data_IF_696432258494
#
_entry.id   IF_696432258494
#
_cell.length_a   1.000
_cell.length_b   1.000
_cell.length_c   1.000
_cell.angle_alpha   90.00
_cell.angle_beta   90.00
_cell.angle_gamma   90.00
#
_symmetry.space_group_name_H-M   'P 1'
#
loop_
_entity.id
_entity.type
_entity.pdbx_description
1 polymer ?
#
# COMPACT_ATOMS: atom_id res chain seq x y z
N UNK A 1 4.31 -17.21 -21.94
CA UNK A 1 3.30 -16.44 -20.89
C UNK A 1 3.10 -15.03 -21.61
N UNK A 2 1.86 -14.96 -22.18
CA UNK A 2 1.67 -13.28 -22.22
C UNK A 2 1.14 -12.98 -21.14
N UNK A 3 2.09 -12.42 -20.40
CA UNK A 3 1.71 -11.87 -19.35
C UNK A 3 2.48 -10.32 -18.92
N UNK A 4 2.00 -9.18 -18.38
CA UNK A 4 2.28 -8.13 -18.10
C UNK A 4 2.61 -7.82 -16.52
N UNK A 5 3.53 -6.94 -16.14
CA UNK A 5 3.42 -6.81 -14.53
C UNK A 5 4.46 -6.02 -14.03
N UNK A 6 5.06 -6.14 -13.04
CA UNK A 6 5.94 -5.80 -12.14
C UNK A 6 6.39 -6.70 -11.29
N UNK A 7 7.88 -7.11 -11.12
CA UNK A 7 8.09 -8.32 -10.46
C UNK A 7 9.52 -8.18 -9.89
N UNK A 8 9.58 -7.71 -8.52
CA UNK A 8 10.79 -7.57 -7.63
C UNK A 8 11.73 -8.60 -7.41
N UNK A 9 12.85 -9.14 -7.11
CA UNK A 9 13.19 -10.03 -6.63
C UNK A 9 14.49 -9.83 -5.61
N UNK A 10 14.35 -9.73 -4.31
CA UNK A 10 15.96 -9.78 -3.67
C UNK A 10 16.11 -11.64 -2.98
N UNK A 11 16.98 -11.52 -1.92
CA UNK A 11 17.30 -11.87 -1.14
C UNK A 11 15.95 -12.74 -0.11
N UNK A 12 15.59 -11.36 -0.27
CA UNK A 12 14.41 -11.80 0.80
C UNK A 12 12.99 -12.18 0.06
N UNK A 13 13.40 -13.05 -0.79
CA UNK A 13 11.97 -12.98 -1.59
C UNK A 13 11.49 -12.60 -3.01
N UNK A 14 10.07 -12.50 -3.07
CA UNK A 14 9.37 -12.39 -4.15
C UNK A 14 8.44 -11.15 -3.99
N UNK A 15 8.28 -9.78 -4.77
CA UNK A 15 7.23 -9.38 -4.55
C UNK A 15 6.65 -8.65 -6.26
N UNK A 16 5.68 -8.48 -6.20
CA UNK A 16 5.13 -8.49 -7.88
C UNK A 16 3.49 -8.39 -7.81
N UNK A 17 3.07 -7.70 -8.77
CA UNK A 17 1.59 -7.73 -9.58
C UNK A 17 1.69 -8.42 -10.85
N UNK A 18 0.92 -9.26 -11.64
CA UNK A 18 1.24 -9.67 -13.08
C UNK A 18 0.12 -9.70 -13.80
N UNK A 19 -0.40 -9.53 -14.67
CA UNK A 19 -2.25 -9.31 -15.31
C UNK A 19 -1.91 -10.37 -16.50
N UNK A 20 -2.65 -10.56 -17.50
CA UNK A 20 -3.06 -11.84 -18.54
C UNK A 20 -4.39 -12.31 -18.32
N UNK A 21 -4.19 -12.98 -19.72
CA UNK A 21 -5.57 -14.21 -19.80
C UNK A 21 -5.49 -15.10 -18.12
N UNK A 22 -6.60 -15.44 -18.23
CA UNK A 22 -6.84 -16.23 -16.73
C UNK A 22 -5.66 -17.64 -17.25
N UNK A 23 -6.00 -18.63 -18.43
CA UNK A 23 -4.67 -19.49 -18.25
C UNK A 23 -3.30 -19.39 -18.12
N UNK A 24 -3.14 -17.85 -18.58
CA UNK A 24 -1.75 -17.85 -18.61
C UNK A 24 -1.33 -17.63 -17.42
N UNK A 25 -2.05 -16.96 -16.55
CA UNK A 25 -2.34 -16.19 -14.70
C UNK A 25 -1.92 -17.51 -14.48
N UNK A 26 -2.95 -18.68 -14.36
CA UNK A 26 -2.66 -19.95 -13.48
C UNK A 26 -1.59 -20.79 -14.28
N UNK A 27 -0.80 -20.56 -15.39
CA UNK A 27 0.40 -21.09 -15.50
C UNK A 27 1.15 -20.87 -15.24
N UNK A 28 1.26 -19.33 -14.92
CA UNK A 28 2.46 -18.67 -14.33
C UNK A 28 2.49 -19.12 -12.58
N UNK A 29 1.50 -18.99 -12.16
CA UNK A 29 1.35 -19.70 -10.82
C UNK A 29 1.75 -21.52 -10.29
N UNK A 30 1.53 -21.96 -11.54
CA UNK A 30 1.95 -23.37 -11.25
C UNK A 30 3.36 -23.31 -11.81
N UNK A 31 3.99 -22.61 -12.26
CA UNK A 31 5.25 -22.66 -13.01
C UNK A 31 6.10 -22.16 -11.50
N UNK A 32 5.70 -21.05 -11.26
CA UNK A 32 6.42 -20.10 -9.95
C UNK A 32 6.60 -21.38 -8.39
N UNK A 33 5.27 -22.00 -8.52
CA UNK A 33 5.19 -23.05 -7.16
C UNK A 33 6.23 -24.55 -7.27
N UNK A 34 6.37 -24.63 -8.58
CA UNK A 34 7.38 -25.80 -9.15
C UNK A 34 9.13 -25.44 -8.23
N UNK A 35 9.17 -24.35 -8.19
CA UNK A 35 10.68 -23.18 -7.54
C UNK A 35 10.04 -23.65 -5.94
N UNK A 36 10.89 -24.40 -5.27
CA UNK A 36 11.10 -24.81 -3.73
C UNK A 36 11.27 -23.57 -2.94
N UNK A 37 11.52 -22.35 -3.35
CA UNK A 37 11.59 -21.21 -2.53
C UNK A 37 10.36 -20.78 -2.90
N UNK A 38 9.73 -21.01 -3.57
CA UNK A 38 7.99 -20.44 -3.87
C UNK A 38 7.30 -21.44 -3.97
N UNK A 39 7.31 -22.01 -3.93
CA UNK A 39 6.39 -23.23 -3.54
C UNK A 39 4.58 -22.62 -2.66
N UNK A 40 4.79 -22.38 -1.59
CA UNK A 40 4.27 -21.89 -0.70
C UNK A 40 4.19 -20.18 -0.34
N UNK A 41 4.18 -19.93 -1.55
CA UNK A 41 3.83 -18.19 -2.39
C UNK A 41 2.31 -18.30 -2.33
N UNK A 42 1.59 -17.14 -1.83
CA UNK A 42 0.24 -16.16 -1.35
C UNK A 42 0.36 -15.61 -2.69
N UNK A 43 -0.78 -16.17 -3.78
CA UNK A 43 -1.42 -15.33 -4.98
C UNK A 43 -2.93 -14.67 -4.38
N UNK A 44 -2.92 -13.49 -4.45
CA UNK A 44 -4.08 -12.79 -4.27
C UNK A 44 -4.87 -12.86 -5.91
N UNK A 45 -5.77 -12.65 -5.58
CA UNK A 45 -6.38 -12.26 -6.98
C UNK A 45 -7.22 -11.06 -6.94
N UNK A 46 -7.41 -10.55 -7.85
CA UNK A 46 -8.37 -9.39 -8.30
C UNK A 46 -8.91 -9.44 -9.64
N UNK A 47 -9.53 -8.28 -9.40
CA UNK A 47 -10.82 -8.37 -11.41
C UNK A 47 -9.53 -7.12 -12.17
N UNK A 48 -9.75 -7.77 -13.10
CA UNK A 48 -8.95 -6.59 -14.17
C UNK A 48 -8.93 -7.49 -15.80
N UNK A 49 -9.02 -6.72 -16.60
CA UNK A 49 -8.39 -7.00 -17.88
C UNK A 49 -7.73 -7.83 -18.47
N UNK A 50 -6.74 -8.03 -17.56
CA UNK A 50 -5.48 -8.48 -17.50
C UNK A 50 -3.98 -7.52 -18.26
N UNK A 51 -4.47 -6.53 -18.74
CA UNK A 51 -3.60 -5.25 -19.34
C UNK A 51 -2.74 -4.11 -18.67
N UNK A 52 -3.65 -4.71 -17.51
CA UNK A 52 -3.54 -3.13 -16.69
C UNK A 52 -1.58 -2.78 -16.63
N UNK A 53 -0.84 -3.51 -16.98
CA UNK A 53 0.72 -3.15 -16.74
C UNK A 53 1.03 -3.30 -18.49
N UNK A 54 1.70 -1.80 -19.04
CA UNK A 54 2.16 -1.90 -20.37
C UNK A 54 3.26 -2.99 -20.78
N UNK A 55 3.65 -3.68 -20.01
CA UNK A 55 5.28 -4.80 -20.12
C UNK A 55 5.23 -5.35 -18.90
N UNK A 56 5.96 -6.62 -19.31
CA UNK A 56 6.07 -7.26 -17.62
C UNK A 56 7.84 -6.49 -17.25
N UNK A 57 7.96 -6.30 -16.64
CA UNK A 57 9.06 -6.02 -15.57
C UNK A 57 9.79 -6.37 -14.65
N UNK A 58 10.75 -7.54 -14.78
CA UNK A 58 12.04 -8.10 -13.55
C UNK A 58 12.69 -7.20 -13.33
N UNK A 59 13.08 -7.13 -11.71
CA UNK A 59 14.29 -6.46 -11.20
C UNK A 59 14.33 -7.26 -10.01
N UNK A 60 15.82 -7.28 -10.11
CA UNK A 60 16.60 -7.78 -9.00
C UNK A 60 16.81 -6.75 -7.70
N UNK A 61 16.31 -6.27 -6.69
CA UNK A 61 16.55 -5.51 -5.66
C UNK A 61 17.34 -6.08 -4.18
N UNK A 62 18.41 -5.11 -3.86
CA UNK A 62 18.92 -5.45 -2.64
C UNK A 62 17.73 -5.48 -1.36
N UNK A 63 17.39 -4.66 -1.38
CA UNK A 63 15.25 -4.56 -0.31
C UNK A 63 13.99 -4.88 -1.10
N UNK A 64 13.41 -5.95 -0.77
CA UNK A 64 12.50 -6.39 -1.24
C UNK A 64 10.81 -5.62 -1.45
N UNK A 65 11.51 -4.52 -0.14
CA UNK A 65 10.63 -2.91 -0.06
C UNK A 65 12.07 -2.28 0.33
N UNK A 66 11.51 -1.06 -0.54
CA UNK A 66 12.98 0.02 -0.43
C UNK A 66 12.92 0.65 0.97
N UNK A 67 12.74 0.36 1.64
CA UNK A 67 13.04 1.56 2.71
C UNK A 67 14.43 1.99 2.93
N UNK A 68 15.12 1.90 2.20
CA UNK A 68 16.55 2.39 2.99
C UNK A 68 17.62 2.11 3.47
N UNK A 69 17.34 0.89 4.50
CA UNK A 69 17.93 0.58 5.76
C UNK A 69 18.29 -1.07 4.98
N UNK A 70 19.09 -1.37 4.07
CA UNK A 70 19.76 -2.35 3.69
C UNK A 70 20.30 -3.24 5.36
N UNK A 71 20.07 -4.55 5.32
CA UNK A 71 21.12 -5.19 6.59
C UNK A 71 19.77 -4.76 7.85
N UNK A 72 19.59 -3.98 8.00
CA UNK A 72 17.77 -4.06 9.28
C UNK A 72 17.13 -5.36 8.89
N UNK A 73 16.67 -5.89 7.91
CA UNK A 73 15.74 -6.62 7.83
C UNK A 73 16.29 -7.80 7.98
N UNK A 74 16.08 -9.17 8.35
CA UNK A 74 16.12 -10.36 8.56
C UNK A 74 14.97 -11.53 8.23
N UNK A 75 15.23 -11.74 7.42
CA UNK A 75 14.33 -12.89 6.99
C UNK A 75 14.73 -14.66 7.38
N UNK A 76 14.30 -15.32 7.57
CA UNK A 76 14.70 -17.14 7.69
C UNK A 76 13.04 -17.56 6.69
N UNK A 77 12.98 -18.78 7.35
CA UNK A 77 12.16 -20.08 6.72
C UNK A 77 10.60 -19.78 6.81
N UNK A 78 10.10 -18.62 7.94
CA UNK A 78 8.80 -18.19 8.20
C UNK A 78 8.54 -16.79 7.96
N UNK A 79 9.38 -16.00 7.13
CA UNK A 79 9.55 -14.87 7.03
C UNK A 79 10.39 -13.63 7.39
N UNK A 80 9.67 -12.54 7.67
CA UNK A 80 10.44 -11.48 8.53
C UNK A 80 10.39 -11.35 10.12
N UNK A 81 11.73 -11.83 10.03
CA UNK A 81 12.59 -11.94 11.81
C UNK A 81 11.73 -10.50 12.64
N UNK A 82 11.02 -10.76 13.99
CA UNK A 82 10.92 -9.72 14.37
C UNK A 82 9.69 -8.60 13.89
N UNK A 83 8.90 -9.26 13.15
CA UNK A 83 7.93 -8.56 12.49
C UNK A 83 6.82 -8.05 13.37
N UNK A 84 5.78 -7.28 12.81
CA UNK A 84 4.17 -7.61 13.57
C UNK A 84 3.78 -8.60 13.86
N UNK A 85 2.77 -8.98 14.93
CA UNK A 85 1.84 -10.26 15.04
C UNK A 85 0.77 -10.05 13.41
N UNK A 86 0.67 -10.68 13.18
CA UNK A 86 -0.25 -10.53 11.87
C UNK A 86 -2.20 -11.01 12.49
N UNK A 87 -2.87 -9.96 11.89
CA UNK A 87 -3.78 -9.93 12.53
C UNK A 87 -5.14 -10.28 10.99
N UNK A 88 -5.93 -11.34 10.66
CA UNK A 88 -6.58 -11.61 9.94
C UNK A 88 -7.82 -10.21 9.95
N UNK A 89 -8.71 -9.87 9.02
CA UNK A 89 -9.46 -9.00 9.23
C UNK A 89 -10.69 -9.17 10.28
N UNK A 90 -10.56 -10.50 10.50
CA UNK A 90 -11.77 -10.83 11.92
C UNK A 90 -11.16 -10.66 12.65
N UNK A 91 -9.74 -11.19 13.25
CA UNK A 91 -8.76 -10.28 14.65
C UNK A 91 -8.73 -9.23 14.90
N UNK A 92 -8.28 -8.62 13.63
CA UNK A 92 -8.71 -6.64 13.69
C UNK A 92 -10.04 -6.56 14.25
N UNK A 93 -11.11 -7.00 13.75
CA UNK A 93 -12.09 -6.26 14.58
C UNK A 93 -12.13 -7.16 15.58
N UNK A 94 -12.03 -8.16 16.13
CA UNK A 94 -11.98 -8.12 17.44
C UNK A 94 -11.17 -7.70 18.40
N UNK A 95 -9.90 -7.26 17.71
CA UNK A 95 -8.68 -6.28 18.74
C UNK A 95 -9.90 -5.10 18.81
N UNK A 96 -10.28 -3.98 18.30
CA UNK A 96 -10.77 -3.04 18.07
C UNK A 96 -12.08 -3.12 18.75
N UNK A 97 -12.82 -4.26 19.33
CA UNK A 97 -13.83 -4.50 20.09
C UNK A 97 -13.28 -4.77 21.37
N UNK A 98 -12.62 -5.16 21.90
CA UNK A 98 -11.63 -5.68 22.86
C UNK A 98 -10.75 -4.16 23.29
N UNK A 99 -10.14 -3.37 22.56
CA UNK A 99 -9.40 -2.44 23.00
C UNK A 99 -10.09 -0.96 22.64
N UNK A 100 -10.92 -0.61 21.85
CA UNK A 100 -11.52 0.23 21.21
C UNK A 100 -10.67 1.78 20.66
N UNK A 101 -10.41 2.65 21.45
CA UNK A 101 -10.09 3.95 20.91
C UNK A 101 -7.68 3.29 21.21
N UNK A 102 -7.82 2.70 21.84
CA UNK A 102 -6.37 2.43 22.28
C UNK A 102 -5.71 2.03 20.79
N UNK A 103 -6.71 1.10 20.38
CA UNK A 103 -5.99 0.80 18.62
C UNK A 103 -5.30 1.56 17.91
N UNK A 104 -4.09 1.83 17.22
CA UNK A 104 -4.05 3.13 16.36
C UNK A 104 -3.56 2.25 15.09
N UNK A 105 -4.19 2.86 14.00
CA UNK A 105 -4.47 2.53 12.94
C UNK A 105 -2.77 3.23 12.38
N UNK A 106 -2.08 2.35 11.50
CA UNK A 106 -1.00 3.28 11.10
C UNK A 106 -0.40 2.83 9.75
N UNK A 107 -1.09 4.10 8.76
CA UNK A 107 -0.81 3.85 7.16
C UNK A 107 0.84 3.56 6.99
N UNK A 108 0.57 2.22 6.57
CA UNK A 108 2.09 2.00 5.96
C UNK A 108 2.43 2.42 4.35
N UNK A 109 1.59 3.80 3.95
CA UNK A 109 1.72 3.78 2.28
C UNK A 109 2.11 5.09 1.99
N UNK A 110 2.24 5.43 1.11
CA UNK A 110 2.89 6.96 0.60
C UNK A 110 1.61 7.96 1.27
N UNK A 111 1.73 8.91 1.66
CA UNK A 111 0.46 10.04 1.93
C UNK A 111 -0.42 10.44 1.20
N UNK A 112 -0.13 9.81 -0.34
CA UNK A 112 -1.32 10.48 -1.59
C UNK A 112 -1.95 10.00 -1.95
N UNK A 113 -1.69 7.91 -1.40
CA UNK A 113 -2.38 6.93 -1.41
C UNK A 113 -3.62 6.99 -0.49
N UNK A 114 -3.64 7.43 0.96
CA UNK A 114 -4.55 7.50 1.50
C UNK A 114 -5.71 9.12 1.77
N UNK A 115 -5.20 9.53 0.62
CA UNK A 115 -6.03 10.86 0.35
C UNK A 115 -7.15 10.39 -0.40
N UNK A 116 -7.51 9.39 -1.00
CA UNK A 116 -8.84 8.69 -1.59
C UNK A 116 -9.19 7.59 -0.74
N UNK A 117 -8.49 7.30 0.31
CA UNK A 117 -9.30 5.72 1.35
C UNK A 117 -7.89 5.74 2.26
N UNK A 118 -8.79 5.25 3.64
CA UNK A 118 -8.21 4.91 5.23
C UNK A 118 -8.62 4.23 5.94
N UNK A 119 -8.45 3.84 6.78
CA UNK A 119 -8.97 3.31 8.34
C UNK A 119 -9.04 4.75 8.92
N UNK A 120 -10.48 4.38 9.65
CA UNK A 120 -11.10 5.44 10.16
C UNK A 120 -10.54 5.85 11.24
N UNK A 121 -9.64 6.86 11.65
CA UNK A 121 -8.81 7.90 12.37
C UNK A 121 -7.37 7.04 11.95
N UNK A 122 -6.92 6.81 10.99
CA UNK A 122 -5.73 6.09 11.23
C UNK A 122 -4.73 7.54 11.38
N UNK A 123 -3.80 7.06 11.52
CA UNK A 123 -2.18 7.74 12.15
C UNK A 123 -1.55 8.02 10.26
N UNK A 124 -1.35 9.06 9.34
CA UNK A 124 -0.83 9.17 7.98
C UNK A 124 0.17 9.47 8.21
N UNK A 125 1.63 8.99 8.41
CA UNK A 125 2.89 9.39 8.30
C UNK A 125 3.02 10.40 6.88
N UNK A 126 3.62 11.52 6.68
CA UNK A 126 4.07 12.58 5.66
C UNK A 126 5.26 12.11 5.28
N UNK A 127 5.02 10.89 4.44
CA UNK A 127 5.86 10.43 3.31
C UNK A 127 5.51 10.36 2.24
N UNK A 128 6.43 10.99 1.05
CA UNK A 128 6.55 10.77 -0.06
C UNK A 128 6.61 9.03 -0.54
N UNK A 129 7.31 8.86 -0.21
CA UNK A 129 8.38 7.58 -0.77
C UNK A 129 8.40 6.74 0.83
N UNK A 130 8.58 5.43 0.28
CA UNK A 130 8.91 4.31 1.32
C UNK A 130 9.81 4.84 2.11
N UNK A 131 11.28 5.26 1.51
CA UNK A 131 12.26 5.39 2.24
C UNK A 131 12.39 6.57 3.50
N UNK A 132 11.27 7.41 3.36
CA UNK A 132 11.03 8.47 4.22
C UNK A 132 10.60 8.36 5.45
N UNK A 133 9.89 7.04 5.44
CA UNK A 133 9.53 6.46 6.46
C UNK A 133 10.38 5.75 7.58
N UNK A 134 11.46 6.13 7.36
CA UNK A 134 13.04 6.15 8.28
C UNK A 134 13.21 7.04 9.31
N UNK A 135 13.55 8.61 8.48
CA UNK A 135 12.92 9.86 9.18
C UNK A 135 12.15 10.11 9.88
N UNK A 136 10.61 9.80 9.24
CA UNK A 136 9.31 9.76 9.74
C UNK A 136 9.53 9.62 11.40
N UNK A 137 9.71 8.11 11.61
CA UNK A 137 9.74 7.09 12.89
C UNK A 137 10.57 7.59 13.61
N UNK A 138 12.03 8.21 13.27
CA UNK A 138 13.06 8.69 14.19
C UNK A 138 12.92 10.02 14.53
N UNK A 139 11.96 10.84 14.16
CA UNK A 139 11.74 12.93 14.68
C UNK A 139 10.60 12.24 15.84
N UNK A 140 10.46 11.28 16.10
CA UNK A 140 10.05 11.59 17.87
C UNK A 140 8.75 11.75 17.74
N UNK A 141 7.98 12.10 16.97
CA UNK A 141 6.51 12.23 16.56
C UNK A 141 5.70 11.64 16.71
N UNK A 142 5.94 9.90 16.90
CA UNK A 142 5.10 9.11 17.13
C UNK A 142 5.63 8.33 18.71
N UNK A 143 6.51 8.77 19.15
CA UNK A 143 6.50 8.56 20.44
C UNK A 143 5.50 8.39 21.58
N UNK A 144 5.22 8.45 21.34
CA UNK A 144 3.40 8.30 22.25
C UNK A 144 2.75 7.31 22.19
N UNK A 145 2.81 7.05 20.68
CA UNK A 145 2.50 5.54 20.24
C UNK A 145 2.85 4.61 20.77
N UNK A 146 4.41 4.24 21.12
CA UNK A 146 5.01 3.50 21.19
C UNK A 146 4.55 2.20 21.82
N UNK A 147 3.60 2.73 23.42
CA UNK A 147 3.52 1.76 23.98
C UNK A 147 1.75 1.27 24.21
N UNK A 148 1.36 1.83 22.75
CA UNK A 148 -0.18 1.39 21.82
C UNK A 148 -0.07 0.34 21.53
N UNK A 149 -1.29 -0.65 20.64
CA UNK A 149 -1.10 -1.66 19.85
C UNK A 149 -1.75 -0.58 18.36
N UNK A 150 -0.52 -0.86 18.19
CA UNK A 150 -0.39 -0.07 16.68
C UNK A 150 -0.48 -1.28 15.36
N UNK A 151 -1.42 -1.15 14.92
CA UNK A 151 -1.99 -2.02 13.89
C UNK A 151 -1.20 -0.95 12.61
N UNK A 152 -0.53 -1.39 11.55
CA UNK A 152 0.17 -1.27 10.48
C UNK A 152 -0.68 -2.23 9.19
N UNK A 153 -0.63 -1.06 8.30
CA UNK A 153 -1.98 -1.85 7.13
C UNK A 153 -0.99 -1.12 5.73
N UNK A 154 -0.92 -1.67 4.31
CA UNK A 154 -0.90 -0.96 3.30
C UNK A 154 -1.58 -1.96 2.11
N UNK A 155 -1.74 -1.81 1.02
CA UNK A 155 -2.87 -2.27 -0.36
C UNK A 155 -2.66 -3.86 0.26
N UNK A 156 -1.29 -4.48 0.26
CA UNK A 156 -1.56 -5.83 0.02
C UNK A 156 -0.45 -6.66 1.33
N UNK A 157 0.09 -6.14 2.36
CA UNK A 157 0.63 -6.33 3.25
C UNK A 157 2.41 -6.48 3.07
N UNK A 158 2.76 -6.36 1.66
CA UNK A 158 4.35 -6.69 1.56
C UNK A 158 5.37 -5.09 2.19
N UNK A 159 4.40 -3.61 2.47
CA UNK A 159 5.27 -3.00 3.25
C UNK A 159 5.30 -3.03 4.69
N UNK A 160 4.20 -3.56 4.91
CA UNK A 160 3.99 -3.35 6.28
C UNK A 160 5.04 -5.10 6.98
N UNK A 161 5.32 -6.07 6.42
CA UNK A 161 6.04 -6.96 6.43
C UNK A 161 7.54 -6.71 7.21
N UNK A 162 8.12 -5.28 6.57
CA UNK A 162 9.02 -4.52 6.55
C UNK A 162 9.41 -3.38 7.70
N UNK A 163 7.55 -2.30 7.68
CA UNK A 163 7.58 -1.84 8.78
C UNK A 163 7.50 -2.03 9.60
N UNK A 164 6.80 -2.94 9.97
CA UNK A 164 6.22 -3.38 11.72
C UNK A 164 7.90 -3.81 11.77
N UNK A 165 8.58 -4.62 11.57
CA UNK A 165 9.95 -4.92 12.08
C UNK A 165 11.18 -3.59 12.58
N UNK A 166 10.51 -2.54 11.29
CA UNK A 166 11.28 -1.37 11.66
C UNK A 166 10.57 -0.87 12.76
N UNK A 167 9.54 -0.54 12.72
CA UNK A 167 8.85 0.32 14.08
C UNK A 167 9.51 -0.62 15.33
N UNK A 168 9.71 -1.84 15.66
CA UNK A 168 9.81 -2.40 16.71
C UNK A 168 11.30 -2.30 16.80
N UNK A 169 12.01 -2.18 15.97
CA UNK A 169 13.48 -1.76 16.37
C UNK A 169 13.54 -0.55 16.82
N UNK A 170 12.65 0.90 16.67
CA UNK A 170 12.67 1.42 17.10
C UNK A 170 11.32 1.71 18.31
N UNK A 171 11.30 0.64 19.05
CA UNK A 171 10.47 1.01 20.03
C UNK A 171 9.31 0.62 20.32
N UNK A 172 8.51 0.53 19.36
CA UNK A 172 7.64 0.10 19.39
C UNK A 172 6.87 -1.24 20.34
N UNK A 173 5.91 -1.58 21.15
CA UNK A 173 5.88 -2.57 22.02
C UNK A 173 4.92 -3.66 21.54
N UNK A 174 4.38 -3.20 20.80
CA UNK A 174 3.02 -3.59 20.45
C UNK A 174 2.37 -3.38 18.89
N UNK A 175 3.25 -4.35 18.01
CA UNK A 175 3.05 -4.22 16.75
C UNK A 175 2.39 -5.42 15.88
N UNK A 176 1.47 -4.83 15.20
CA UNK A 176 0.25 -5.39 14.57
C UNK A 176 0.41 -5.41 12.89
N UNK A 177 0.65 -6.22 11.95
CA UNK A 177 0.22 -6.32 10.32
C UNK A 177 -1.16 -6.83 10.19
N UNK A 178 -1.78 -6.16 9.22
CA UNK A 178 -2.93 -6.54 8.55
C UNK A 178 -2.92 -7.71 7.55
N UNK A 179 -3.11 -8.40 8.13
CA UNK A 179 -2.73 -10.05 6.91
C UNK A 179 -3.57 -9.97 5.85
N UNK A 180 -2.61 -9.84 4.58
CA UNK A 180 -3.23 -9.62 3.22
C UNK A 180 -3.72 -8.41 3.14
N UNK A 181 -3.41 -7.33 3.50
CA UNK A 181 -3.50 -5.78 3.87
C UNK A 181 -4.86 -5.03 3.49
N UNK A 182 -5.30 -3.93 2.78
CA UNK A 182 -6.56 -2.98 2.45
C UNK A 182 -7.34 -4.18 1.27
N UNK A 183 -6.60 -4.82 0.67
CA UNK A 183 -7.79 -5.36 -0.22
C UNK A 183 -8.04 -6.56 0.25
N UNK A 184 -7.50 -7.21 0.80
CA UNK A 184 -8.39 -8.67 2.19
C UNK A 184 -9.11 -8.22 2.60
N UNK A 185 -9.13 -7.32 3.34
CA UNK A 185 -10.20 -6.55 3.98
C UNK A 185 -11.24 -6.06 3.53
N UNK A 186 -10.91 -5.37 2.54
CA UNK A 186 -11.88 -4.64 1.76
C UNK A 186 -13.05 -5.91 0.95
N UNK A 187 -12.24 -6.84 0.51
CA UNK A 187 -12.38 -8.01 -0.42
C UNK A 187 -13.99 -8.35 1.13
N UNK A 188 -13.84 -8.91 2.17
CA UNK A 188 -14.54 -9.15 3.34
C UNK A 188 -15.75 -8.17 4.05
N UNK A 189 -15.25 -7.12 3.66
CA UNK A 189 -16.20 -6.10 4.30
C UNK A 189 -16.97 -4.92 4.22
N UNK A 190 -16.18 -4.57 2.63
CA UNK A 190 -16.68 -3.60 1.36
C UNK A 190 -16.79 -2.71 2.55
N UNK A 191 -17.69 -2.24 2.03
CA UNK A 191 -18.28 -0.41 2.49
C UNK A 191 -18.79 -0.75 4.02
N UNK A 192 -18.89 -1.97 4.66
CA UNK A 192 -19.53 -2.19 5.95
C UNK A 192 -18.39 -1.79 6.93
N UNK A 193 -16.81 -1.84 6.84
CA UNK A 193 -15.92 -2.00 7.61
C UNK A 193 -15.51 -0.87 8.12
N UNK A 194 -14.25 -1.04 8.69
CA UNK A 194 -13.47 0.38 9.46
C UNK A 194 -12.92 1.17 8.13
N UNK A 195 -12.68 0.64 6.83
CA UNK A 195 -12.24 1.47 6.08
C UNK A 195 -13.30 2.75 5.23
N UNK A 196 -12.59 3.78 5.29
CA UNK A 196 -13.21 5.04 4.23
C UNK A 196 -12.98 4.95 3.12
N UNK A 197 -13.37 5.09 1.79
CA UNK A 197 -12.84 5.74 0.65
C UNK A 197 -12.78 4.27 -0.48
N UNK A 198 -11.78 4.59 -1.52
CA UNK A 198 -10.97 3.97 -2.33
C UNK A 198 -10.01 3.78 -1.97
N UNK A 199 -9.19 2.70 -2.67
CA UNK A 199 -8.07 2.09 -2.62
C UNK A 199 -7.23 2.04 -3.61
N UNK A 200 -6.53 3.32 -3.57
CA UNK A 200 -5.60 3.49 -4.97
C UNK A 200 -4.10 2.23 -4.77
N UNK A 201 -4.18 1.91 -6.34
CA UNK A 201 -3.54 1.07 -6.77
C UNK A 201 -2.54 1.83 -7.96
N UNK A 202 -1.47 0.70 -8.13
CA UNK A 202 -0.30 1.53 -9.37
C UNK A 202 -0.26 0.70 -10.31
N UNK A 203 -1.37 0.50 -10.60
CA UNK A 203 -1.59 0.26 -11.94
C UNK A 203 -2.73 1.39 -12.88
N UNK A 204 -2.76 0.77 -14.17
CA UNK A 204 -3.97 1.45 -15.04
C UNK A 204 -5.01 2.28 -14.07
N UNK A 205 -5.56 1.13 -13.42
CA UNK A 205 -6.95 1.99 -12.98
C UNK A 205 -7.08 2.56 -11.95
N UNK A 206 -5.55 2.99 -11.43
CA UNK A 206 -4.80 4.12 -9.91
C UNK A 206 -6.02 3.90 -9.06
N UNK A 207 -7.62 3.33 -9.06
CA UNK A 207 -8.01 2.77 -7.74
C UNK A 207 -9.22 1.75 -7.90
N UNK A 208 -9.82 1.05 -6.85
CA UNK A 208 -10.52 0.28 -6.89
C UNK A 208 -11.57 0.53 -5.31
N UNK A 209 -12.70 0.37 -6.28
CA UNK A 209 -13.87 0.66 -5.26
C UNK A 209 -14.07 -0.68 -4.77
N UNK A 210 -14.92 -1.14 -3.37
CA UNK A 210 -15.15 -1.93 -2.77
C UNK A 210 -16.34 -2.57 -3.15
N UNK A 211 -17.41 -1.01 -3.07
CA UNK A 211 -18.85 -1.03 -3.14
C UNK A 211 -19.52 0.03 -3.30
N UNK A 212 -20.61 0.19 -3.36
CA UNK A 212 -21.35 1.77 -4.23
C UNK A 212 -21.45 2.35 -3.21
N UNK A 213 -21.26 2.32 -1.87
CA UNK A 213 -21.58 3.24 -1.22
C UNK A 213 -20.72 4.04 -0.19
N UNK A 214 -18.85 3.91 -1.11
CA UNK A 214 -17.77 4.65 -0.55
C UNK A 214 -18.30 5.85 -0.35
N UNK A 215 -17.74 6.65 0.52
CA UNK A 215 -17.55 7.79 0.53
C UNK A 215 -16.12 8.77 0.12
N UNK A 216 -16.27 9.93 -0.46
CA UNK A 216 -15.25 10.40 -1.79
C UNK A 216 -14.51 10.90 -0.78
N UNK A 217 -13.74 10.95 0.30
CA UNK A 217 -12.63 11.19 0.84
C UNK A 217 -11.69 12.34 0.01
N UNK A 218 -11.24 12.11 -0.85
CA UNK A 218 -10.39 12.93 -1.99
C UNK A 218 -10.73 14.69 -2.46
N UNK A 219 -9.96 14.96 -2.88
CA UNK A 219 -10.30 16.75 -2.43
C UNK A 219 -9.36 17.45 -3.49
N UNK A 220 -10.08 17.64 -5.02
CA UNK A 220 -9.38 18.74 -5.58
C UNK A 220 -8.36 19.50 -5.46
N UNK A 221 -6.47 19.38 -5.60
CA UNK A 221 -5.74 20.27 -5.00
C UNK A 221 -6.13 21.64 -5.74
N UNK A 222 -7.24 22.11 -6.75
CA UNK A 222 -7.09 23.72 -7.41
C UNK A 222 -8.37 24.20 -6.89
N UNK A 223 -9.44 23.26 -6.45
CA UNK A 223 -10.72 23.78 -5.67
C UNK A 223 -11.55 23.31 -4.83
N UNK A 224 -10.82 22.06 -4.26
CA UNK A 224 -11.56 21.47 -3.01
C UNK A 224 -12.72 20.57 -3.45
N UNK A 225 -13.55 20.81 -4.49
CA UNK A 225 -14.01 19.81 -4.81
C UNK A 225 -14.07 18.54 -4.28
N UNK A 226 -15.04 17.19 -4.04
CA UNK A 226 -14.62 15.95 -4.04
C UNK A 226 -14.44 15.23 -5.80
N UNK A 227 -13.29 14.91 -5.10
CA UNK A 227 -12.41 13.82 -6.53
C UNK A 227 -11.74 12.59 -6.06
N UNK A 228 -11.54 11.68 -6.41
CA UNK A 228 -10.61 10.65 -6.78
C UNK A 228 -9.99 10.27 -7.90
N UNK A 229 -9.87 11.13 -8.51
CA UNK A 229 -8.69 11.40 -10.04
C UNK A 229 -7.53 12.00 -9.98
N UNK A 230 -6.62 11.03 -10.00
CA UNK A 230 -5.09 11.41 -9.60
C UNK A 230 -5.08 11.68 -11.26
N UNK A 231 -3.87 12.65 -11.25
CA UNK A 231 -2.86 13.27 -12.13
C UNK A 231 -1.31 12.96 -11.59
N UNK A 232 -0.07 12.86 -12.79
CA UNK A 232 0.84 13.19 -12.37
C UNK A 232 0.83 14.62 -12.47
N UNK A 233 2.13 15.21 -11.70
CA UNK A 233 2.53 16.40 -11.96
C UNK A 233 3.19 16.52 -13.59
N UNK A 234 2.88 17.79 -14.67
CA UNK A 234 3.65 17.18 -15.81
C UNK A 234 4.88 17.66 -16.32
N UNK A 235 5.60 18.58 -14.89
CA UNK A 235 6.69 18.86 -14.97
C UNK A 235 7.84 17.58 -15.16
N UNK A 236 8.12 17.30 -15.85
CA UNK A 236 8.94 15.34 -15.88
C UNK A 236 9.85 15.19 -14.99
N UNK A 237 10.90 15.87 -14.26
CA UNK A 237 11.39 15.99 -13.34
C UNK A 237 10.34 15.57 -12.09
N UNK A 238 9.24 15.82 -11.85
CA UNK A 238 8.67 16.37 -10.62
C UNK A 238 7.86 14.58 -10.94
N UNK A 239 7.62 14.19 -9.46
CA UNK A 239 6.75 13.02 -9.28
C UNK A 239 5.49 13.26 -8.31
N UNK A 240 5.26 14.19 -8.02
CA UNK A 240 4.14 14.56 -7.18
C UNK A 240 2.57 14.33 -8.02
N UNK A 241 2.00 13.58 -7.10
CA UNK A 241 0.36 13.28 -7.56
C UNK A 241 -0.57 14.18 -7.09
N UNK A 242 -1.42 14.77 -8.08
CA UNK A 242 -2.29 15.25 -7.71
C UNK A 242 -3.82 14.92 -7.70
N UNK A 243 -4.75 15.16 -6.81
CA UNK A 243 -6.01 15.01 -6.92
C UNK A 243 -6.40 16.05 -7.92
N UNK A 244 -7.58 16.23 -9.04
CA UNK A 244 -8.14 17.24 -9.90
C UNK A 244 -9.65 16.46 -10.00
N UNK A 245 -10.22 17.04 -10.34
CA UNK A 245 -11.66 17.17 -10.52
C UNK A 245 -11.89 17.35 -12.07
N UNK A 246 -12.70 16.74 -12.57
CA UNK A 246 -12.86 16.80 -14.22
C UNK A 246 -12.89 18.63 -14.31
N UNK A 247 -14.05 19.25 -13.99
CA UNK A 247 -13.40 20.82 -14.34
C UNK A 247 -12.75 21.50 -14.24
N UNK A 248 -11.70 21.40 -12.89
CA UNK A 248 -10.02 21.85 -13.06
C UNK A 248 -9.41 20.93 -14.26
N UNK A 249 -9.51 19.48 -14.51
CA UNK A 249 -8.94 19.02 -15.01
C UNK A 249 -8.79 20.12 -16.71
N UNK A 250 -9.77 20.00 -17.49
CA UNK A 250 -10.34 20.49 -18.94
C UNK A 250 -10.37 21.95 -19.01
N UNK A 251 -10.49 22.71 -17.49
CA UNK A 251 -9.98 23.80 -17.53
C UNK A 251 -8.24 24.33 -17.51
N UNK A 252 -7.69 23.64 -17.47
CA UNK A 252 -6.15 23.99 -17.27
C UNK A 252 -5.41 23.50 -18.64
N UNK A 253 -4.53 24.00 -18.85
CA UNK A 253 -3.80 23.55 -20.09
C UNK A 253 -2.39 22.67 -19.55
N UNK A 254 -2.45 22.46 -18.48
CA UNK A 254 -1.22 21.41 -17.85
C UNK A 254 -1.57 21.91 -16.19
N UNK A 255 -1.15 20.57 -15.76
CA UNK A 255 -1.45 20.48 -14.22
C UNK A 255 -0.19 20.24 -13.66
N UNK A 256 -0.27 20.91 -13.05
CA UNK A 256 0.95 21.56 -12.06
C UNK A 256 0.89 21.40 -10.49
N UNK A 257 1.75 20.91 -9.71
CA UNK A 257 1.66 20.89 -8.03
C UNK A 257 1.96 21.87 -7.93
N UNK A 258 1.88 22.68 -6.54
CA UNK A 258 2.06 24.12 -5.33
C UNK A 258 3.42 24.22 -6.05
N UNK A 259 4.52 22.92 -5.90
CA UNK A 259 5.74 23.30 -5.79
C UNK A 259 6.46 23.47 -7.59
N UNK A 260 5.50 23.57 -8.15
CA UNK A 260 5.58 23.56 -10.05
C UNK A 260 5.05 24.34 -10.49
N UNK A 261 3.97 25.25 -9.86
CA UNK A 261 3.46 26.23 -10.33
C UNK A 261 4.22 27.22 -10.73
N UNK A 262 5.14 28.20 -10.22
CA UNK A 262 6.14 29.28 -11.09
C UNK A 262 6.76 28.54 -11.84
N UNK A 263 6.96 27.17 -12.11
CA UNK A 263 7.98 26.63 -13.17
C UNK A 263 7.48 26.92 -14.72
#
# INVERSE_FOLDING_TARGET
LNITGRILLSEHGINGTVGGSLDAIKRYIRVTREYPAFKDIDFKWSEGDGNDFPRLSVRVRDEIVTFGVPGELKVDALGVVGGGEHLSPTALHELVEQRGDDVVFFDGRNAFEARIGKFRDAVVPEVRRTPDFISELESGKYDHLKNRPVVTYCTGGIRCEVLSAIMKNRGFSEVYQLEGGIVRYCEKYKDKGLWDGTLYVFDKRLKMEFGPEHEVLGRCDYCDCPTEEFYNCDINTCRDRLLVCDSCQQSRSSIKCSRCEDM
#
